data_IF_404998408643
#
_entry.id   IF_404998408643
#
_cell.length_a   1.000
_cell.length_b   1.000
_cell.length_c   1.000
_cell.angle_alpha   90.00
_cell.angle_beta   90.00
_cell.angle_gamma   90.00
#
_symmetry.space_group_name_H-M   'P 1'
#
loop_
_entity.id
_entity.type
_entity.pdbx_description
1 polymer ?
#
# COMPACT_ATOMS: atom_id res chain seq x y z
N UNK A 1 16.96 6.40 -18.98
CA UNK A 1 16.02 5.81 -18.06
C UNK A 1 16.09 4.43 -17.54
N UNK A 2 16.88 3.23 -18.43
CA UNK A 2 16.96 1.78 -17.26
C UNK A 2 18.34 2.49 -16.67
N UNK A 3 19.43 2.71 -17.32
CA UNK A 3 20.31 3.48 -16.19
C UNK A 3 20.57 4.17 -15.19
N UNK A 4 19.15 4.81 -14.77
CA UNK A 4 18.91 5.47 -13.80
C UNK A 4 17.95 4.78 -13.16
N UNK A 5 17.21 3.58 -13.41
CA UNK A 5 16.64 2.89 -12.44
C UNK A 5 17.61 2.12 -11.82
N UNK A 6 18.30 1.26 -12.27
CA UNK A 6 19.79 0.23 -12.27
C UNK A 6 20.01 0.86 -11.05
N UNK A 7 20.56 1.91 -11.03
CA UNK A 7 21.84 2.67 -10.39
C UNK A 7 20.95 3.05 -9.11
N UNK A 8 19.53 3.55 -9.00
CA UNK A 8 18.41 4.00 -8.05
C UNK A 8 17.90 2.88 -6.82
N UNK A 9 17.46 1.72 -7.92
CA UNK A 9 16.99 0.91 -7.49
C UNK A 9 17.59 0.51 -6.12
N UNK A 10 18.83 -0.50 -6.04
CA UNK A 10 19.59 -1.12 -5.05
C UNK A 10 19.90 -0.06 -3.91
N UNK A 11 19.66 0.99 -4.14
CA UNK A 11 20.32 2.29 -2.96
C UNK A 11 18.83 2.62 -2.27
N UNK A 12 17.77 2.88 -3.45
CA UNK A 12 15.68 2.27 -2.46
C UNK A 12 15.69 1.25 -1.53
N UNK A 13 16.36 0.07 -2.12
CA UNK A 13 16.08 -1.45 -1.49
C UNK A 13 16.72 -0.97 -0.29
N UNK A 14 17.64 -0.71 -0.17
CA UNK A 14 18.94 -0.76 1.15
C UNK A 14 17.74 -0.35 1.87
N UNK A 15 17.34 1.24 2.05
CA UNK A 15 16.53 1.59 2.64
C UNK A 15 15.11 1.82 3.14
N UNK A 16 14.42 0.83 1.99
CA UNK A 16 12.60 0.75 2.47
C UNK A 16 13.57 -0.68 3.66
N UNK A 17 14.19 -1.53 3.42
CA UNK A 17 14.55 -2.93 4.04
C UNK A 17 15.12 -2.53 5.70
N UNK A 18 15.63 -1.20 5.54
CA UNK A 18 16.15 -0.42 6.85
C UNK A 18 14.75 0.32 7.68
N UNK A 19 14.13 0.54 6.57
CA UNK A 19 12.50 0.83 7.31
C UNK A 19 12.10 0.04 7.77
N UNK A 20 12.02 -1.01 6.74
CA UNK A 20 11.62 -1.84 7.13
C UNK A 20 11.56 -3.28 8.55
N UNK A 21 13.09 -3.10 8.58
CA UNK A 21 13.27 -3.94 10.13
C UNK A 21 12.69 -2.75 11.28
N UNK A 22 13.23 -1.35 11.08
CA UNK A 22 12.59 -0.55 12.41
C UNK A 22 11.19 -0.93 12.47
N UNK A 23 10.24 -1.00 11.37
CA UNK A 23 9.04 -1.49 11.71
C UNK A 23 8.81 -2.92 12.81
N UNK A 24 9.83 -3.73 12.06
CA UNK A 24 9.63 -5.04 12.71
C UNK A 24 9.95 -4.85 14.25
N UNK A 25 11.51 -4.16 14.35
CA UNK A 25 11.48 -4.10 15.85
C UNK A 25 10.20 -3.40 16.86
N UNK A 26 9.78 -2.28 16.12
CA UNK A 26 8.75 -1.62 16.58
C UNK A 26 7.56 -2.67 16.80
N UNK A 27 7.61 -3.24 16.23
CA UNK A 27 6.22 -4.43 16.05
C UNK A 27 5.84 -5.61 17.35
N UNK A 28 7.55 -6.06 17.07
CA UNK A 28 7.70 -6.88 18.14
C UNK A 28 7.66 -6.43 19.51
N UNK A 29 8.18 -5.14 19.49
CA UNK A 29 8.57 -4.66 21.42
C UNK A 29 7.24 -4.44 21.75
N UNK A 30 5.77 -3.58 20.66
CA UNK A 30 4.93 -3.16 21.38
C UNK A 30 3.78 -4.33 21.56
N UNK A 31 4.22 -5.52 20.70
CA UNK A 31 3.76 -6.60 20.80
C UNK A 31 3.94 -7.63 22.03
N UNK A 32 5.09 -7.43 22.55
CA UNK A 32 5.99 -8.33 23.69
C UNK A 32 4.98 -7.58 24.80
N UNK A 33 5.25 -5.80 24.76
CA UNK A 33 4.64 -5.04 25.85
C UNK A 33 3.30 -5.24 26.03
N UNK A 34 2.40 -5.11 24.75
CA UNK A 34 0.60 -5.58 24.93
C UNK A 34 0.71 -7.12 25.71
N UNK A 35 1.66 -7.82 25.79
CA UNK A 35 1.59 -9.24 26.57
C UNK A 35 1.66 -8.75 28.31
N UNK A 36 2.95 -8.17 28.12
CA UNK A 36 3.15 -7.93 29.72
C UNK A 36 2.22 -7.08 29.95
N UNK A 37 1.65 -6.15 29.51
CA UNK A 37 0.12 -5.54 29.75
C UNK A 37 -0.86 -6.11 30.51
N UNK A 38 -1.08 -7.00 29.87
CA UNK A 38 -1.96 -7.89 30.15
C UNK A 38 -1.78 -9.02 31.33
N UNK A 39 -0.35 -9.07 31.36
CA UNK A 39 0.21 -10.08 32.26
C UNK A 39 -0.25 -8.63 33.91
N UNK A 40 0.56 -7.89 33.99
CA UNK A 40 0.15 -6.58 35.09
C UNK A 40 -0.44 -6.58 35.27
N UNK A 41 -2.02 -6.40 34.21
CA UNK A 41 -3.21 -6.53 34.88
C UNK A 41 -3.47 -7.79 35.56
N UNK A 42 -3.47 -8.60 35.03
CA UNK A 42 -3.64 -9.74 35.66
C UNK A 42 -3.34 -10.04 37.92
N UNK A 43 -1.84 -9.45 37.54
CA UNK A 43 -0.98 -9.64 38.99
C UNK A 43 -1.78 -8.64 39.74
N UNK A 44 -2.07 -7.62 38.81
CA UNK A 44 -3.07 -6.11 39.55
C UNK A 44 -4.05 -6.56 40.33
N UNK A 45 -4.86 -6.93 39.15
CA UNK A 45 -6.21 -8.10 40.08
C UNK A 45 -5.97 -8.72 41.21
N UNK A 46 -4.88 -9.60 41.22
CA UNK A 46 -4.68 -10.76 42.33
C UNK A 46 -4.33 -9.78 43.38
N UNK A 47 -3.23 -9.28 43.61
CA UNK A 47 -2.65 -8.12 44.32
C UNK A 47 -4.00 -7.48 45.10
N UNK A 48 -5.13 -7.14 44.07
CA UNK A 48 -5.89 -6.03 44.37
C UNK A 48 -7.23 -7.03 45.42
N UNK A 49 -7.12 -8.51 45.28
CA UNK A 49 -7.98 -9.48 46.04
C UNK A 49 -7.25 -9.92 46.93
N UNK A 50 -6.31 -10.16 47.09
CA UNK A 50 -5.64 -10.48 48.26
C UNK A 50 -5.24 -9.71 49.26
N UNK A 51 -5.82 -8.45 49.15
CA UNK A 51 -5.81 -7.39 50.18
C UNK A 51 -4.27 -6.60 50.87
N UNK A 52 -2.95 -7.69 49.91
CA UNK A 52 -1.90 -7.20 50.50
C UNK A 52 -1.37 -5.54 49.17
N UNK A 53 -2.68 -5.24 48.75
CA UNK A 53 -2.47 -3.90 48.29
C UNK A 53 -3.01 -2.59 49.31
N UNK A 54 -2.49 -2.69 50.55
CA UNK A 54 -2.61 -2.16 51.27
C UNK A 54 -2.58 0.02 50.69
N UNK A 55 -3.52 0.45 50.63
CA UNK A 55 -3.57 1.87 49.99
C UNK A 55 -2.95 2.20 48.62
N UNK A 56 -3.01 2.29 47.74
CA UNK A 56 -2.60 2.80 46.62
C UNK A 56 -3.55 4.17 46.68
N UNK A 57 -3.61 5.20 46.86
CA UNK A 57 -4.00 6.54 46.98
C UNK A 57 -4.14 7.22 44.89
N UNK A 58 -4.68 8.14 44.92
CA UNK A 58 -6.39 7.64 44.60
C UNK A 58 -6.56 7.11 42.93
N UNK A 59 -8.10 6.83 42.62
CA UNK A 59 -8.62 6.69 42.16
C UNK A 59 -8.26 6.81 40.39
N UNK A 60 -7.20 7.95 40.97
CA UNK A 60 -6.78 9.00 39.03
C UNK A 60 -5.40 7.34 38.79
N UNK A 61 -4.96 6.33 39.30
CA UNK A 61 -3.43 6.08 38.90
C UNK A 61 -3.22 4.74 38.78
N UNK A 62 -4.65 3.48 38.56
CA UNK A 62 -4.70 2.26 38.29
C UNK A 62 -5.03 1.70 37.21
N UNK A 63 -6.35 2.13 36.75
CA UNK A 63 -6.90 1.96 35.47
C UNK A 63 -6.42 3.03 34.37
N UNK A 64 -6.07 4.15 34.69
CA UNK A 64 -6.15 5.42 33.70
C UNK A 64 -5.13 5.22 32.82
N UNK A 65 -3.74 4.82 33.38
CA UNK A 65 -1.84 4.55 32.73
C UNK A 65 -2.59 3.52 31.70
N UNK A 66 -3.32 2.61 32.29
CA UNK A 66 -2.75 1.29 31.34
C UNK A 66 -4.31 1.53 30.04
N UNK A 67 -5.25 1.85 30.01
CA UNK A 67 -6.14 2.77 29.86
C UNK A 67 -5.42 3.98 28.56
N UNK A 68 -4.50 4.75 29.11
CA UNK A 68 -3.87 6.42 28.43
C UNK A 68 -2.99 5.62 27.26
N UNK A 69 -2.53 4.06 27.84
CA UNK A 69 -1.17 3.47 26.93
C UNK A 69 -1.86 3.01 26.11
N UNK A 70 -3.26 2.26 26.12
CA UNK A 70 -3.99 1.68 24.98
C UNK A 70 -4.35 2.45 23.87
N UNK A 71 -5.04 3.58 24.62
CA UNK A 71 -5.27 5.00 23.88
C UNK A 71 -4.00 5.25 22.85
N UNK A 72 -3.17 5.69 23.36
CA UNK A 72 -1.75 6.44 23.12
C UNK A 72 -1.54 5.26 21.25
N UNK A 73 -1.55 3.90 22.00
CA UNK A 73 -1.14 2.75 20.78
C UNK A 73 -2.53 2.08 19.81
N UNK A 74 -3.38 2.53 19.82
CA UNK A 74 -4.77 2.75 19.05
C UNK A 74 -4.68 3.88 18.26
N UNK A 75 -4.29 5.07 19.09
CA UNK A 75 -4.22 6.38 18.33
C UNK A 75 -2.93 5.88 17.11
N UNK A 76 -1.79 5.67 17.58
CA UNK A 76 -0.61 5.27 16.56
C UNK A 76 -1.39 4.31 15.79
N UNK A 77 -1.93 3.43 15.80
CA UNK A 77 -2.48 2.45 15.16
C UNK A 77 -3.22 3.06 13.73
N UNK A 78 -4.50 4.14 14.34
CA UNK A 78 -5.33 4.60 13.69
C UNK A 78 -5.05 5.76 13.06
N UNK A 79 -4.57 7.00 13.79
CA UNK A 79 -4.14 8.11 13.21
C UNK A 79 -2.84 8.33 12.06
N UNK A 80 -3.78 7.53 10.97
CA UNK A 80 -2.82 7.45 9.35
C UNK A 80 -1.94 8.85 9.31
N UNK A 81 -2.22 10.33 9.58
CA UNK A 81 -1.59 11.69 9.45
C UNK A 81 -0.96 12.46 10.46
N UNK A 82 0.50 12.58 10.01
CA UNK A 82 1.21 12.91 9.71
C UNK A 82 2.71 13.05 10.96
N UNK A 83 3.66 12.83 10.27
CA UNK A 83 5.04 12.59 10.96
C UNK A 83 5.08 13.34 12.53
N UNK A 84 4.45 14.86 12.44
CA UNK A 84 4.75 15.57 13.46
C UNK A 84 3.47 15.05 14.52
N UNK A 85 2.35 14.53 14.44
CA UNK A 85 1.63 14.61 15.43
C UNK A 85 2.17 12.64 15.78
N UNK A 86 2.52 12.08 15.44
CA UNK A 86 3.39 10.82 15.42
C UNK A 86 4.31 11.01 16.46
N UNK A 87 4.87 11.98 16.34
CA UNK A 87 6.42 12.41 17.41
C UNK A 87 5.77 12.68 18.78
N UNK A 88 4.46 13.81 18.89
CA UNK A 88 4.06 14.05 19.38
C UNK A 88 3.26 13.22 20.68
N UNK A 89 2.77 11.70 20.09
CA UNK A 89 1.97 10.98 20.56
C UNK A 89 3.35 10.05 21.36
N UNK A 90 4.13 9.93 20.72
CA UNK A 90 5.36 9.02 21.42
C UNK A 90 6.42 9.71 22.51
N UNK A 91 6.05 11.33 22.64
CA UNK A 91 6.54 12.13 23.60
C UNK A 91 5.78 11.97 25.24
N UNK A 92 4.29 11.91 24.61
CA UNK A 92 3.81 11.50 25.61
C UNK A 92 3.68 10.21 26.19
N UNK A 93 3.77 9.18 25.35
CA UNK A 93 3.86 8.08 25.77
C UNK A 93 4.76 8.02 26.65
N UNK A 94 6.48 8.29 26.16
CA UNK A 94 7.34 8.64 26.96
C UNK A 94 7.57 8.76 28.39
N UNK A 95 6.69 10.30 28.08
CA UNK A 95 6.35 11.02 29.68
C UNK A 95 5.75 10.25 30.69
N UNK A 96 4.66 9.73 30.20
CA UNK A 96 3.80 8.94 31.15
C UNK A 96 4.88 7.24 31.46
N UNK A 97 5.14 6.98 30.54
CA UNK A 97 6.12 5.72 31.07
C UNK A 97 7.37 6.17 32.24
N UNK A 98 8.39 7.18 31.96
CA UNK A 98 9.34 7.74 32.51
C UNK A 98 8.28 8.08 34.48
N UNK A 99 6.98 9.20 34.14
CA UNK A 99 6.46 8.95 35.54
C UNK A 99 5.71 8.25 36.19
N UNK A 100 5.67 7.17 35.50
CA UNK A 100 5.63 5.22 36.43
C UNK A 100 6.89 4.84 36.70
N UNK A 101 7.96 4.97 36.13
CA UNK A 101 9.37 4.30 36.66
C UNK A 101 9.89 5.10 37.51
N UNK A 102 9.53 6.28 38.02
CA UNK A 102 9.95 7.12 39.15
C UNK A 102 9.22 6.62 40.22
N UNK A 103 7.93 6.58 40.26
CA UNK A 103 7.08 5.72 41.52
C UNK A 103 7.37 4.57 40.92
N UNK A 104 7.70 3.79 40.47
CA UNK A 104 8.08 2.50 40.47
C UNK A 104 9.53 2.12 41.82
N UNK A 105 10.32 3.57 41.23
CA UNK A 105 11.57 3.45 42.72
C UNK A 105 11.49 3.97 43.50
N UNK A 106 10.71 4.53 44.03
CA UNK A 106 10.66 5.12 45.29
C UNK A 106 9.91 3.81 46.25
N UNK A 107 8.71 3.20 45.36
CA UNK A 107 8.23 1.73 46.06
C UNK A 107 8.49 0.05 45.99
N UNK A 108 9.67 0.17 44.93
CA UNK A 108 9.98 -1.33 45.46
C UNK A 108 11.33 -1.09 46.98
N UNK A 109 11.68 0.03 47.89
CA UNK A 109 12.05 -0.02 49.16
C UNK A 109 11.19 -0.68 50.35
N UNK A 110 9.98 -0.31 49.30
CA UNK A 110 8.86 -0.40 50.30
C UNK A 110 8.03 -1.93 50.85
N UNK A 111 7.77 -2.93 49.71
CA UNK A 111 7.41 -3.84 50.25
C UNK A 111 7.94 -4.61 48.89
N UNK A 112 8.48 -6.39 49.55
CA UNK A 112 8.94 -7.19 48.42
C UNK A 112 7.96 -7.93 48.08
N UNK A 113 6.83 -8.25 48.69
CA UNK A 113 5.87 -8.65 48.17
C UNK A 113 5.33 -8.31 46.40
N UNK A 114 5.74 -7.22 45.90
CA UNK A 114 5.54 -6.62 44.86
C UNK A 114 6.18 -6.68 44.13
N UNK A 115 8.05 -7.71 44.47
CA UNK A 115 8.82 -7.86 43.32
C UNK A 115 8.06 -7.83 42.01
N UNK A 116 7.82 -8.76 41.84
CA UNK A 116 7.07 -9.76 40.36
C UNK A 116 6.49 -8.73 39.53
N UNK A 117 5.50 -8.00 40.42
CA UNK A 117 4.75 -6.79 39.44
C UNK A 117 5.80 -5.47 39.19
N UNK A 118 6.47 -5.21 40.03
CA UNK A 118 7.58 -4.32 39.77
C UNK A 118 8.67 -4.63 38.27
N UNK A 119 9.00 -5.43 38.10
CA UNK A 119 9.86 -6.52 37.78
C UNK A 119 9.21 -6.29 36.04
N UNK A 120 7.97 -6.86 35.98
CA UNK A 120 6.74 -7.05 35.03
C UNK A 120 6.90 -5.72 34.70
N UNK A 121 7.00 -5.05 35.40
CA UNK A 121 6.58 -3.67 35.18
C UNK A 121 7.70 -2.46 34.52
N UNK A 122 8.95 -2.76 34.86
CA UNK A 122 10.19 -2.38 34.07
C UNK A 122 10.33 -2.84 32.83
N UNK A 123 10.41 -4.27 32.91
CA UNK A 123 10.41 -4.97 30.93
C UNK A 123 9.49 -4.29 30.20
N UNK A 124 8.07 -4.60 30.68
CA UNK A 124 7.29 -3.39 29.99
C UNK A 124 7.50 -1.92 29.76
N UNK A 125 8.23 -1.65 30.47
CA UNK A 125 8.54 -0.23 29.85
C UNK A 125 10.08 -0.19 29.59
N UNK A 126 11.01 -1.19 29.50
CA UNK A 126 12.01 -1.03 28.53
C UNK A 126 11.61 -1.52 26.95
N UNK A 127 10.78 -2.45 27.24
CA UNK A 127 9.84 -2.68 25.38
C UNK A 127 9.04 -1.47 25.28
N UNK A 128 8.73 -0.67 25.86
CA UNK A 128 7.81 0.62 25.53
C UNK A 128 9.19 1.66 24.70
N UNK A 129 10.43 1.63 25.45
CA UNK A 129 10.95 2.87 25.28
C UNK A 129 11.87 2.12 24.18
N UNK A 130 12.20 0.56 23.39
CA UNK A 130 12.84 0.43 22.60
C UNK A 130 12.06 -0.10 21.39
N UNK A 131 10.85 0.02 21.48
CA UNK A 131 9.93 0.06 20.35
C UNK A 131 9.91 1.54 20.01
N UNK A 132 9.75 2.83 20.61
CA UNK A 132 9.31 4.10 20.51
C UNK A 132 10.39 4.14 19.91
N UNK A 133 11.99 4.32 20.60
CA UNK A 133 13.00 4.40 19.75
C UNK A 133 13.27 4.08 18.47
N UNK A 134 12.92 2.62 18.05
CA UNK A 134 12.81 2.46 16.94
C UNK A 134 11.63 2.77 15.52
N UNK A 135 10.66 3.41 16.60
CA UNK A 135 9.72 4.14 15.62
C UNK A 135 10.13 5.54 15.65
N UNK A 136 10.96 6.36 16.43
CA UNK A 136 11.69 7.62 15.86
C UNK A 136 12.55 7.48 15.08
N UNK A 137 13.22 5.94 15.02
CA UNK A 137 14.43 5.85 14.05
C UNK A 137 13.84 5.85 12.33
N UNK A 138 12.83 5.00 12.82
CA UNK A 138 11.87 4.59 11.70
C UNK A 138 11.71 6.35 10.89
N UNK A 139 11.00 7.01 11.27
CA UNK A 139 10.33 8.34 10.86
C UNK A 139 11.63 9.52 10.57
N UNK A 140 12.65 9.38 11.54
CA UNK A 140 14.08 10.18 10.58
C UNK A 140 14.29 9.58 9.41
N UNK A 141 13.98 8.13 9.44
CA UNK A 141 14.79 7.22 8.42
C UNK A 141 14.35 8.11 6.73
N UNK A 142 12.64 7.95 6.84
CA UNK A 142 11.75 8.02 6.29
C UNK A 142 11.63 9.52 5.84
N UNK A 143 12.15 10.67 6.60
CA UNK A 143 11.96 12.19 6.26
C UNK A 143 13.65 12.11 5.77
N UNK A 144 14.61 11.42 6.12
CA UNK A 144 16.00 11.47 5.44
C UNK A 144 15.82 11.13 3.72
N UNK A 145 15.54 10.36 3.70
CA UNK A 145 15.20 9.58 2.50
C UNK A 145 14.47 9.74 1.27
N UNK A 146 12.74 10.68 2.18
CA UNK A 146 12.15 11.14 1.33
C UNK A 146 12.22 11.76 -0.24
N UNK A 147 13.03 12.79 -0.14
CA UNK A 147 13.57 13.06 -1.66
C UNK A 147 14.48 12.16 -2.56
N UNK A 148 14.73 11.41 -1.75
CA UNK A 148 15.45 10.29 -2.92
C UNK A 148 14.41 9.17 -3.38
N UNK A 149 13.47 9.07 -2.38
CA UNK A 149 12.30 7.90 -2.68
C UNK A 149 11.42 8.50 -3.53
N UNK A 150 11.16 9.81 -3.78
CA UNK A 150 10.45 10.65 -4.65
C UNK A 150 11.03 10.49 -5.96
N UNK A 151 12.17 10.91 -5.85
CA UNK A 151 12.94 10.67 -7.24
C UNK A 151 12.69 8.97 -7.75
N UNK A 152 13.12 8.32 -7.02
CA UNK A 152 13.05 6.74 -7.80
C UNK A 152 11.62 6.33 -7.95
N UNK A 153 10.69 6.53 -7.25
CA UNK A 153 9.62 6.40 -7.60
C UNK A 153 8.85 7.45 -9.02
N UNK A 154 9.49 8.24 -9.35
CA UNK A 154 9.02 9.37 -10.93
C UNK A 154 9.91 8.58 -11.77
N UNK A 155 11.19 8.36 -11.80
CA UNK A 155 12.31 7.52 -12.79
C UNK A 155 11.38 5.72 -12.82
N UNK A 156 10.88 5.33 -12.02
CA UNK A 156 10.39 4.05 -11.82
C UNK A 156 8.60 4.34 -12.72
N UNK A 157 8.59 5.15 -12.83
CA UNK A 157 6.54 5.89 -13.53
C UNK A 157 7.05 6.03 -14.97
N UNK A 158 8.54 6.83 -14.82
CA UNK A 158 8.98 7.32 -16.30
C UNK A 158 9.03 6.16 -17.23
N UNK A 159 9.71 5.10 -16.52
CA UNK A 159 10.45 4.02 -17.39
C UNK A 159 9.61 3.34 -17.39
N UNK A 160 8.46 2.87 -16.84
CA UNK A 160 7.26 2.11 -17.28
C UNK A 160 5.97 3.33 -18.34
N UNK A 161 6.11 3.83 -18.48
CA UNK A 161 5.35 5.03 -19.26
C UNK A 161 6.03 4.92 -20.39
N UNK A 162 7.80 5.21 -20.17
CA UNK A 162 8.52 4.88 -21.80
C UNK A 162 8.30 3.82 -22.60
N UNK A 163 8.33 2.44 -21.44
CA UNK A 163 8.14 1.02 -22.50
C UNK A 163 6.64 0.74 -22.94
N UNK A 164 5.45 1.99 -21.89
CA UNK A 164 4.64 1.40 -22.94
C UNK A 164 4.47 1.86 -24.01
N UNK A 165 4.30 3.04 -23.88
CA UNK A 165 4.49 3.66 -25.43
C UNK A 165 5.67 3.35 -26.42
N UNK A 166 6.30 3.00 -26.08
CA UNK A 166 7.45 1.77 -27.35
C UNK A 166 6.40 0.48 -27.64
N UNK A 167 5.93 0.19 -26.67
CA UNK A 167 4.99 -1.08 -26.73
C UNK A 167 4.21 -0.72 -28.29
N UNK A 168 3.71 0.85 -27.73
CA UNK A 168 2.41 0.86 -28.60
C UNK A 168 3.16 1.42 -30.25
N UNK A 169 4.32 1.84 -29.85
CA UNK A 169 4.90 2.27 -30.98
C UNK A 169 4.91 1.65 -32.20
N UNK A 170 5.57 -0.04 -31.07
CA UNK A 170 6.35 -1.41 -32.24
C UNK A 170 4.56 -1.60 -32.61
N UNK A 171 3.61 -1.61 -31.74
CA UNK A 171 1.91 -1.96 -32.32
C UNK A 171 1.50 -1.74 -33.73
N UNK A 172 1.69 -0.29 -33.59
CA UNK A 172 1.34 0.69 -34.51
C UNK A 172 2.55 0.30 -35.75
N UNK A 173 3.83 0.34 -35.31
CA UNK A 173 4.24 0.07 -36.86
C UNK A 173 3.75 -1.29 -37.50
N UNK A 174 3.45 -2.11 -36.80
CA UNK A 174 3.21 -3.71 -37.52
C UNK A 174 1.68 -3.07 -38.28
N UNK A 175 0.92 -2.15 -37.28
CA UNK A 175 -0.19 -2.22 -37.97
C UNK A 175 0.07 -1.36 -39.57
N UNK A 176 0.56 -0.63 -39.22
CA UNK A 176 0.99 0.57 -40.55
C UNK A 176 1.59 -0.57 -41.50
N UNK A 177 2.63 -1.57 -41.44
CA UNK A 177 2.81 -2.35 -42.24
C UNK A 177 1.89 -3.74 -42.75
N UNK A 178 1.22 -3.94 -42.34
CA UNK A 178 0.35 -4.97 -42.69
C UNK A 178 -1.11 -4.11 -43.35
N UNK A 179 -1.47 -2.74 -42.60
CA UNK A 179 -1.64 -1.98 -43.81
C UNK A 179 -1.57 -1.81 -45.24
N UNK A 180 -0.07 -1.48 -45.18
CA UNK A 180 0.54 -1.05 -46.32
C UNK A 180 0.62 -2.38 -46.97
N UNK A 181 0.86 -3.50 -46.64
CA UNK A 181 0.73 -4.62 -47.66
C UNK A 181 -0.48 -5.25 -47.76
N UNK A 182 -1.95 -4.73 -47.16
CA UNK A 182 -3.07 -4.84 -47.37
C UNK A 182 -2.98 -4.34 -48.88
N UNK A 183 -2.91 -2.80 -48.61
CA UNK A 183 -3.43 -2.07 -49.65
C UNK A 183 -2.59 -2.34 -50.84
N UNK A 184 -1.27 -2.49 -50.74
CA UNK A 184 -0.50 -2.93 -52.21
C UNK A 184 -0.82 -4.15 -52.94
N UNK A 185 -0.98 -5.45 -51.75
CA UNK A 185 -2.02 -6.61 -52.48
C UNK A 185 -3.09 -6.28 -53.17
N UNK A 186 -3.81 -5.26 -52.78
CA UNK A 186 -5.26 -4.81 -53.24
C UNK A 186 -5.11 -3.92 -54.64
N UNK A 187 -4.00 -2.90 -54.41
CA UNK A 187 -3.43 -2.44 -55.78
C UNK A 187 -2.90 -3.79 -57.05
N UNK A 188 -2.48 -4.47 -56.63
CA UNK A 188 -2.29 -5.41 -58.10
C UNK A 188 -3.45 -6.69 -58.15
N UNK A 189 -3.65 -7.19 -56.92
CA UNK A 189 -4.68 -8.20 -57.15
C UNK A 189 -6.26 -7.81 -57.42
N UNK A 190 -6.75 -6.29 -57.24
CA UNK A 190 -7.95 -5.71 -57.32
C UNK A 190 -8.82 -5.88 -55.82
N UNK A 191 -9.81 -5.25 -56.47
CA UNK A 191 -11.24 -5.08 -55.17
C UNK A 191 -12.07 -6.01 -54.57
N UNK A 192 -11.88 -7.61 -55.55
CA UNK A 192 -12.39 -8.32 -55.11
C UNK A 192 -12.18 -9.23 -53.70
N UNK A 193 -12.56 -10.45 -53.76
CA UNK A 193 -12.17 -11.33 -52.48
C UNK A 193 -10.64 -11.71 -52.59
N UNK A 194 -10.02 -11.75 -51.43
CA UNK A 194 -8.65 -11.76 -51.70
C UNK A 194 -8.43 -12.34 -50.18
N UNK A 195 -7.80 -13.97 -50.58
CA UNK A 195 -7.37 -14.20 -49.35
C UNK A 195 -6.37 -13.22 -48.08
N UNK A 196 -6.47 -13.78 -46.86
CA UNK A 196 -5.32 -13.37 -46.15
C UNK A 196 -4.07 -13.76 -46.40
N UNK A 197 -3.25 -12.56 -46.11
CA UNK A 197 -1.97 -12.60 -46.54
C UNK A 197 -1.00 -14.06 -45.56
N UNK A 198 -0.55 -15.15 -46.23
CA UNK A 198 -0.28 -16.17 -45.83
C UNK A 198 1.02 -16.10 -45.25
N UNK A 199 1.91 -15.38 -45.24
CA UNK A 199 3.14 -14.77 -44.55
C UNK A 199 3.08 -13.72 -43.32
N UNK A 200 1.35 -13.43 -43.05
CA UNK A 200 0.91 -12.79 -41.63
C UNK A 200 0.26 -13.72 -40.62
N UNK A 201 1.19 -14.52 -39.82
CA UNK A 201 0.78 -14.95 -38.77
C UNK A 201 -0.67 -15.05 -37.87
N UNK A 202 -0.85 -13.72 -38.17
CA UNK A 202 -2.07 -12.57 -37.32
C UNK A 202 -2.62 -11.73 -38.13
N UNK A 203 -3.12 -11.94 -39.65
CA UNK A 203 -3.51 -10.52 -40.03
C UNK A 203 -4.57 -9.50 -39.42
N UNK A 204 -4.31 -8.58 -38.98
CA UNK A 204 -5.14 -7.51 -38.45
C UNK A 204 -6.41 -7.12 -39.76
N UNK A 205 -5.97 -7.19 -40.68
CA UNK A 205 -7.16 -6.53 -41.97
C UNK A 205 -7.41 -7.88 -42.31
N UNK A 206 -8.54 -8.48 -42.51
CA UNK A 206 -9.74 -9.60 -42.89
C UNK A 206 -9.82 -9.48 -44.75
N UNK A 207 -10.05 -11.00 -44.96
CA UNK A 207 -10.75 -11.24 -45.99
C UNK A 207 -11.89 -10.14 -46.43
N UNK A 208 -12.21 -9.29 -47.28
CA UNK A 208 -12.76 -8.50 -47.42
C UNK A 208 -13.47 -8.08 -49.13
N UNK A 209 -14.58 -9.30 -49.51
CA UNK A 209 -15.17 -8.64 -50.30
C UNK A 209 -15.28 -6.84 -51.12
N UNK A 210 -14.38 -5.92 -50.96
CA UNK A 210 -15.01 -4.65 -51.10
C UNK A 210 -16.00 -4.33 -52.08
N UNK A 211 -15.52 -4.99 -53.54
CA UNK A 211 -16.46 -4.79 -54.75
C UNK A 211 -17.79 -5.17 -54.21
N UNK A 212 -17.63 -6.27 -53.72
CA UNK A 212 -19.51 -6.67 -53.36
C UNK A 212 -20.14 -6.03 -52.24
N UNK A 213 -19.00 -5.39 -51.48
CA UNK A 213 -19.79 -4.41 -50.27
C UNK A 213 -19.89 -2.85 -50.61
N UNK A 214 -19.17 -2.42 -51.42
CA UNK A 214 -19.54 -1.20 -52.42
C UNK A 214 -20.78 -1.60 -53.16
N UNK A 215 -20.70 -2.35 -53.94
CA UNK A 215 -22.22 -2.62 -54.55
C UNK A 215 -23.27 -3.21 -54.19
N UNK A 216 -23.65 -3.61 -52.68
CA UNK A 216 -24.56 -4.15 -51.73
C UNK A 216 -25.03 -2.39 -51.39
N UNK A 217 -24.01 -1.60 -51.18
CA UNK A 217 -24.51 -0.85 -51.05
C UNK A 217 -25.08 0.58 -51.99
N UNK A 218 -24.55 -0.08 -53.29
CA UNK A 218 -25.28 0.93 -53.95
C UNK A 218 -26.86 0.28 -54.23
N UNK A 219 -27.22 -0.78 -54.24
CA UNK A 219 -28.15 -1.41 -54.53
C UNK A 219 -29.31 -0.54 -53.28
N UNK A 220 -28.69 0.09 -51.85
CA UNK A 220 -29.42 0.92 -51.06
C UNK A 220 -29.65 0.06 -49.72
N UNK A 221 -28.65 -0.93 -49.45
CA UNK A 221 -28.52 -1.71 -48.38
C UNK A 221 -27.28 -0.92 -47.20
N UNK A 222 -27.54 -1.33 -45.66
CA UNK A 222 -26.72 -0.87 -45.20
C UNK A 222 -25.97 -1.27 -45.13
N UNK A 223 -24.67 -0.20 -44.62
CA UNK A 223 -23.51 -0.63 -44.44
C UNK A 223 -22.79 -1.51 -43.65
N UNK A 224 -21.75 -1.99 -42.98
CA UNK A 224 -21.26 -2.84 -41.81
C UNK A 224 -21.47 -1.96 -40.85
N UNK A 225 -21.30 -1.05 -41.01
CA UNK A 225 -21.41 0.27 -39.71
C UNK A 225 -22.53 0.41 -39.30
N UNK A 226 -23.19 0.63 -40.28
CA UNK A 226 -24.98 1.36 -40.15
C UNK A 226 -25.21 -0.08 -39.76
N UNK A 227 -24.94 -1.38 -39.90
CA UNK A 227 -25.53 -2.29 -38.95
C UNK A 227 -25.26 -2.72 -37.75
N UNK A 228 -23.95 -2.58 -37.49
CA UNK A 228 -23.61 -2.38 -36.13
C UNK A 228 -24.54 -0.81 -35.45
N UNK A 229 -24.73 -0.20 -35.64
CA UNK A 229 -25.00 1.12 -35.13
C UNK A 229 -26.62 0.71 -35.19
N UNK A 230 -27.35 0.29 -36.32
CA UNK A 230 -28.32 -0.28 -35.96
C UNK A 230 -28.56 -0.99 -34.64
N UNK A 231 -27.67 -2.14 -34.99
CA UNK A 231 -27.67 -3.64 -33.78
C UNK A 231 -27.67 -2.68 -31.89
N UNK A 232 -26.35 -1.64 -31.77
CA UNK A 232 -26.18 -0.65 -30.69
C UNK A 232 -27.60 0.01 -30.37
N UNK A 233 -28.15 0.76 -31.15
CA UNK A 233 -29.51 1.51 -30.77
C UNK A 233 -30.48 0.66 -30.36
N UNK A 234 -30.99 -0.50 -30.92
CA UNK A 234 -31.31 -1.58 -30.72
C UNK A 234 -31.55 -2.41 -29.40
N UNK A 235 -30.34 -2.21 -29.39
CA UNK A 235 -29.91 -2.87 -27.52
C UNK A 235 -30.11 -1.93 -26.49
N UNK A 236 -29.58 -0.93 -26.81
CA UNK A 236 -30.09 0.96 -26.23
C UNK A 236 -31.40 0.71 -26.13
N UNK A 237 -32.04 0.18 -27.02
CA UNK A 237 -33.98 0.23 -26.56
C UNK A 237 -34.28 -0.45 -25.88
N UNK A 238 -33.99 -1.99 -26.02
CA UNK A 238 -34.28 -3.07 -24.79
C UNK A 238 -33.86 -2.72 -23.67
N UNK A 239 -32.56 -2.19 -23.26
CA UNK A 239 -31.78 -2.03 -21.57
C UNK A 239 -33.11 -0.82 -21.03
N UNK A 240 -34.06 0.20 -21.73
CA UNK A 240 -34.52 1.02 -21.22
C UNK A 240 -36.32 0.58 -21.15
N UNK A 241 -36.41 -0.72 -21.68
CA UNK A 241 -38.01 -0.81 -21.55
C UNK A 241 -38.06 -1.89 -20.57
N UNK A 242 -37.07 -2.39 -19.90
CA UNK A 242 -36.63 -3.49 -19.06
C UNK A 242 -36.53 -2.94 -17.61
N UNK A 243 -36.21 -1.28 -17.63
CA UNK A 243 -36.19 -0.59 -16.02
C UNK A 243 -37.91 -0.19 -16.00
#
# INVERSE_FOLDING_TARGET
MQIAYDTLKPKYLKKMDEINRFRMERDEAHSEAKELRNKVEKLQDDLARNGQMKSLDPRWKKDKLLSELDSIDDRIQTSALDHVEERKLLEERRKLIRRNDDWLEERKQANPELAEYVQARRDMSRLYQSGNRAHQDMIQTLEKSASSRKKFNQTRKDLRDAKTQLEAAGRLMEESEQAISYWARRKENGIGEIEPDPMLKNPKFHIHNLGEKAQRIREGNTSAAGRRRKKRNRKKTTEVEEE
#
